data_IF_245689177044
#
_entry.id   IF_245689177044
#
_cell.length_a   1.000
_cell.length_b   1.000
_cell.length_c   1.000
_cell.angle_alpha   90.00
_cell.angle_beta   90.00
_cell.angle_gamma   90.00
#
_symmetry.space_group_name_H-M   'P 1'
#
loop_
_entity.id
_entity.type
_entity.pdbx_description
1 polymer ?
#
# COMPACT_ATOMS: atom_id res chain seq x y z
N UNK A 1 -8.45 2.72 19.24
CA UNK A 1 -8.88 2.91 18.56
C UNK A 1 -7.87 3.84 17.06
N UNK A 2 -8.23 3.58 16.30
CA UNK A 2 -6.71 3.71 15.10
C UNK A 2 -7.31 5.30 14.89
N UNK A 3 -5.75 5.71 14.73
CA UNK A 3 -5.47 7.31 14.84
C UNK A 3 -4.94 7.32 13.40
N UNK A 4 -6.04 8.52 12.42
CA UNK A 4 -5.99 8.44 11.24
C UNK A 4 -5.60 9.70 10.32
N UNK A 5 -4.89 10.34 11.13
CA UNK A 5 -4.33 11.66 10.91
C UNK A 5 -2.90 11.45 9.86
N UNK A 6 -2.49 12.26 8.81
CA UNK A 6 -1.77 12.69 8.16
C UNK A 6 -1.05 13.63 8.90
N UNK A 7 0.67 13.28 9.27
CA UNK A 7 1.44 14.16 10.35
C UNK A 7 2.28 15.15 8.93
N UNK A 8 2.46 14.78 8.10
CA UNK A 8 3.02 15.39 6.85
C UNK A 8 2.99 16.69 6.77
N UNK A 9 3.56 17.80 6.18
CA UNK A 9 4.88 17.52 6.35
C UNK A 9 5.71 17.88 7.51
N UNK A 10 5.20 17.54 8.49
CA UNK A 10 5.99 18.28 9.60
C UNK A 10 6.56 16.52 10.20
N UNK A 11 7.89 17.13 11.23
CA UNK A 11 8.65 16.35 11.96
C UNK A 11 8.11 15.06 12.43
N UNK A 12 8.16 13.59 12.42
CA UNK A 12 7.11 12.64 13.12
C UNK A 12 8.23 11.29 12.82
N UNK A 13 7.58 10.56 14.28
CA UNK A 13 8.43 9.39 14.51
C UNK A 13 7.45 8.75 14.94
N UNK A 14 7.46 7.09 14.55
CA UNK A 14 6.37 6.55 14.81
C UNK A 14 6.73 4.69 15.40
N UNK A 15 6.09 3.76 15.90
CA UNK A 15 6.20 2.24 15.58
C UNK A 15 5.86 2.23 14.51
N UNK A 16 6.22 1.78 13.36
CA UNK A 16 5.68 1.60 12.03
C UNK A 16 5.03 0.26 12.16
N UNK A 17 5.84 -0.37 12.53
CA UNK A 17 4.99 -2.12 12.94
C UNK A 17 3.67 -2.08 13.29
N UNK A 18 3.60 -1.22 14.77
CA UNK A 18 2.61 -1.35 15.79
C UNK A 18 1.16 -0.48 15.04
N UNK A 19 1.52 0.73 14.37
CA UNK A 19 0.56 1.56 13.42
C UNK A 19 0.26 0.73 11.86
N UNK A 20 0.97 -0.26 11.86
CA UNK A 20 0.89 -1.31 10.29
C UNK A 20 -0.75 -1.77 10.95
N UNK A 21 -0.35 -2.73 12.18
CA UNK A 21 -0.78 -3.57 12.85
C UNK A 21 -1.99 -3.11 13.15
N UNK A 22 -2.28 -2.45 13.67
CA UNK A 22 -3.88 -1.61 14.43
C UNK A 22 -4.07 -1.16 13.51
N UNK A 23 -3.80 -0.69 12.32
CA UNK A 23 -4.67 -0.44 10.86
C UNK A 23 -5.99 -1.36 10.39
N UNK A 24 -7.29 -0.66 10.61
CA UNK A 24 -8.09 -1.90 9.93
C UNK A 24 -8.79 -1.36 8.76
N UNK A 25 -8.54 -0.16 8.15
CA UNK A 25 -8.67 0.70 6.79
C UNK A 25 -8.36 -0.05 5.85
N UNK A 26 -8.69 0.08 4.58
CA UNK A 26 -8.33 -0.29 3.72
C UNK A 26 -6.91 0.57 3.19
N UNK A 27 -6.49 1.70 3.07
CA UNK A 27 -5.73 2.81 2.54
C UNK A 27 -5.49 4.44 3.86
N UNK A 28 -4.80 4.43 4.54
CA UNK A 28 -4.61 5.67 5.28
C UNK A 28 -3.28 6.46 5.20
N UNK A 29 -3.33 7.64 4.58
CA UNK A 29 -2.05 8.47 4.62
C UNK A 29 -1.51 8.72 5.84
N UNK A 30 -0.65 8.18 6.33
CA UNK A 30 0.06 8.88 6.99
C UNK A 30 1.09 9.91 7.77
N UNK A 31 1.60 9.62 6.34
CA UNK A 31 2.60 11.14 6.19
C UNK A 31 2.82 11.00 4.48
N UNK A 32 2.89 13.20 4.56
CA UNK A 32 2.45 13.02 2.74
C UNK A 32 3.78 14.44 3.14
N UNK A 33 4.63 14.17 2.84
CA UNK A 33 6.00 15.24 2.09
C UNK A 33 5.79 15.87 0.86
N UNK A 34 6.86 16.04 0.80
CA UNK A 34 7.13 16.62 -0.90
C UNK A 34 7.16 15.79 -1.62
N UNK A 35 8.45 15.21 -1.10
CA UNK A 35 8.92 13.72 -2.16
C UNK A 35 8.64 12.62 -1.35
N UNK A 36 7.73 12.04 -0.23
CA UNK A 36 7.84 11.16 0.22
C UNK A 36 6.32 10.84 0.69
N UNK A 37 5.97 10.20 0.35
CA UNK A 37 4.37 9.55 1.52
C UNK A 37 4.44 7.95 1.71
N UNK A 38 4.11 7.78 2.74
CA UNK A 38 3.49 6.31 3.32
C UNK A 38 2.09 6.23 3.82
N UNK A 39 1.40 5.39 3.50
CA UNK A 39 0.28 4.67 3.69
C UNK A 39 0.18 3.72 4.39
N UNK A 40 -0.28 3.28 5.36
CA UNK A 40 -1.07 1.96 6.04
C UNK A 40 -2.24 1.38 5.26
N UNK A 41 -2.31 -0.03 5.20
CA UNK A 41 -3.15 -0.81 4.52
C UNK A 41 -3.25 -2.12 5.02
N UNK A 42 -4.82 -2.30 5.28
CA UNK A 42 -5.22 -3.34 5.23
C UNK A 42 -6.26 -4.29 4.04
N UNK A 43 -5.70 -5.51 3.69
CA UNK A 43 -6.07 -5.78 2.79
C UNK A 43 -7.24 -7.28 3.42
N UNK A 44 -8.68 -7.23 2.88
CA UNK A 44 -9.22 -8.56 3.40
C UNK A 44 -8.95 -9.53 2.36
N UNK A 45 -9.00 -11.06 3.20
CA UNK A 45 -8.66 -12.14 2.80
C UNK A 45 -9.15 -11.90 0.90
N UNK A 46 -8.71 -12.55 0.39
CA UNK A 46 -9.17 -12.68 -1.34
C UNK A 46 -9.23 -11.40 -2.22
N UNK A 47 -8.75 -10.30 -1.33
CA UNK A 47 -8.58 -9.21 -2.58
C UNK A 47 -7.39 -8.83 -2.76
N UNK A 48 -7.39 -7.84 -2.99
CA UNK A 48 -6.24 -7.01 -3.39
C UNK A 48 -5.96 -5.20 -3.19
N UNK A 49 -4.98 -4.90 -3.90
CA UNK A 49 -4.65 -3.46 -4.07
C UNK A 49 -5.09 -3.11 -5.18
N UNK A 50 -5.69 -3.12 -6.26
CA UNK A 50 -5.93 -3.08 -7.39
C UNK A 50 -4.60 -3.33 -8.14
N UNK A 51 -5.10 -3.44 -9.43
CA UNK A 51 -3.91 -3.42 -10.77
C UNK A 51 -3.90 -1.93 -10.99
N UNK A 52 -2.52 -1.80 -10.90
CA UNK A 52 -2.27 -0.39 -11.52
C UNK A 52 -0.81 -0.05 -11.93
N UNK A 53 -0.40 1.14 -11.91
CA UNK A 53 0.89 1.39 -12.39
C UNK A 53 1.01 3.27 -12.31
N UNK A 54 1.77 3.25 -11.77
CA UNK A 54 2.65 4.56 -10.98
C UNK A 54 3.64 5.14 -12.40
N UNK A 55 3.45 6.06 -13.15
CA UNK A 55 4.41 6.47 -14.27
C UNK A 55 5.59 7.13 -13.77
N UNK A 56 5.23 8.06 -12.67
CA UNK A 56 6.54 8.99 -12.13
C UNK A 56 6.98 8.32 -11.09
N UNK A 57 6.17 7.26 -10.32
CA UNK A 57 6.62 6.87 -8.94
C UNK A 57 7.34 5.77 -8.85
N UNK A 58 8.30 5.77 -8.00
CA UNK A 58 8.63 4.82 -7.33
C UNK A 58 7.93 4.30 -6.20
N UNK A 59 7.57 2.64 -5.68
CA UNK A 59 6.77 2.57 -4.79
C UNK A 59 7.76 0.99 -4.24
N UNK A 60 7.61 1.67 -2.62
CA UNK A 60 8.38 0.81 -1.62
C UNK A 60 6.71 0.39 -0.68
N UNK A 61 6.65 -1.82 -0.69
CA UNK A 61 5.72 -2.01 0.61
C UNK A 61 6.51 -2.93 1.38
N UNK A 62 6.56 -3.00 2.53
CA UNK A 62 6.69 -4.01 3.65
C UNK A 62 5.35 -4.57 3.96
N UNK A 63 5.33 -5.81 3.88
CA UNK A 63 4.61 -7.00 5.14
C UNK A 63 4.83 -6.85 6.29
N UNK A 64 3.90 -6.34 6.99
CA UNK A 64 3.53 -6.55 8.37
C UNK A 64 3.17 -7.61 9.15
N UNK A 65 1.95 -8.28 8.27
CA UNK A 65 1.49 -9.67 8.63
C UNK A 65 0.56 -10.19 7.73
N UNK A 66 0.64 -11.45 7.23
CA UNK A 66 -0.12 -11.71 6.22
C UNK A 66 0.64 -12.41 5.86
N UNK A 67 -0.19 -13.26 4.35
CA UNK A 67 0.28 -13.98 3.28
C UNK A 67 -0.29 -12.88 1.88
N UNK A 68 0.55 -12.92 0.53
CA UNK A 68 0.35 -12.46 -0.72
C UNK A 68 1.08 -13.29 -1.54
N UNK A 69 0.36 -12.61 -2.73
CA UNK A 69 1.10 -13.13 -4.22
C UNK A 69 1.22 -11.35 -4.94
N UNK A 70 2.45 -11.11 -5.15
CA UNK A 70 3.11 -9.73 -6.07
C UNK A 70 3.29 -10.60 -7.13
N UNK A 71 2.37 -9.86 -7.92
CA UNK A 71 2.44 -9.71 -9.62
C UNK A 71 2.96 -8.33 -10.86
N UNK A 72 4.00 -8.40 -11.45
CA UNK A 72 4.85 -7.10 -11.85
C UNK A 72 4.74 -7.51 -13.39
N UNK A 73 4.47 -6.56 -13.90
CA UNK A 73 4.77 -6.51 -15.65
C UNK A 73 5.12 -5.20 -16.46
N UNK A 74 5.18 -5.49 -17.91
CA UNK A 74 5.33 -4.34 -18.07
C UNK A 74 4.26 -3.70 -18.93
N UNK A 75 3.33 -3.92 -18.90
CA UNK A 75 1.72 -4.17 -18.95
C UNK A 75 0.46 -4.76 -18.44
N UNK A 76 -0.05 -4.53 -18.62
CA UNK A 76 -1.65 -5.07 -17.13
C UNK A 76 -1.72 -6.07 -17.70
N UNK A 77 -1.83 -6.73 -18.93
CA UNK A 77 -1.97 -8.25 -19.80
C UNK A 77 -0.65 -9.12 -19.84
N UNK A 78 0.44 -8.71 -19.22
CA UNK A 78 2.12 -9.23 -19.13
C UNK A 78 2.51 -9.35 -17.97
N UNK A 79 1.65 -9.75 -16.89
CA UNK A 79 2.26 -9.67 -15.64
C UNK A 79 3.46 -10.78 -15.17
N UNK A 80 4.43 -11.32 -15.69
CA UNK A 80 5.75 -11.83 -15.89
C UNK A 80 6.54 -12.43 -14.79
N UNK A 81 6.16 -10.93 -13.73
CA UNK A 81 7.03 -11.39 -12.37
C UNK A 81 5.74 -11.60 -11.52
N UNK A 82 6.64 -13.01 -10.84
CA UNK A 82 5.68 -13.18 -9.42
C UNK A 82 6.18 -13.91 -8.23
N UNK A 83 5.57 -13.46 -7.53
CA UNK A 83 6.38 -13.82 -6.09
C UNK A 83 5.44 -14.24 -4.95
N UNK A 84 5.60 -15.27 -4.24
CA UNK A 84 5.06 -14.82 -2.45
C UNK A 84 5.96 -14.04 -1.88
N UNK A 85 5.26 -13.65 -0.95
CA UNK A 85 5.35 -12.70 -0.27
C UNK A 85 4.52 -12.81 1.73
N UNK A 86 5.26 -12.45 2.16
CA UNK A 86 4.94 -13.06 3.61
C UNK A 86 5.23 -11.90 5.08
N UNK A 87 5.54 -12.05 6.41
CA UNK A 87 6.31 -10.46 7.26
C UNK A 87 7.35 -10.86 6.69
N UNK A 88 7.79 -9.09 6.97
CA UNK A 88 9.49 -9.05 6.76
C UNK A 88 10.03 -9.33 4.80
N UNK A 89 8.90 -9.21 4.07
CA UNK A 89 8.96 -9.28 2.96
C UNK A 89 9.12 -7.62 2.25
N UNK A 90 10.15 -7.03 1.77
CA UNK A 90 9.29 -6.12 1.17
C UNK A 90 9.27 -5.86 -0.31
N UNK A 91 8.77 -5.09 -0.82
CA UNK A 91 7.99 -5.16 -1.88
C UNK A 91 8.38 -4.11 -2.80
N UNK A 92 9.69 -3.96 -3.84
CA UNK A 92 10.08 -2.57 -4.65
C UNK A 92 9.42 -2.45 -6.32
N UNK A 93 8.39 -1.57 -6.68
CA UNK A 93 7.82 -1.44 -7.61
C UNK A 93 8.78 0.17 -8.59
N UNK A 94 9.66 -0.48 -9.12
CA UNK A 94 9.69 0.49 -9.96
C UNK A 94 9.15 1.55 -11.10
N UNK A 95 9.27 2.61 -11.05
CA UNK A 95 8.16 3.66 -11.99
C UNK A 95 8.00 3.23 -13.25
N UNK A 96 6.95 3.10 -13.76
CA UNK A 96 6.35 2.59 -15.13
C UNK A 96 5.67 1.15 -14.87
N UNK A 97 6.02 0.42 -13.65
CA UNK A 97 5.38 -1.32 -13.90
C UNK A 97 4.38 -1.16 -13.24
N UNK A 98 3.25 -2.25 -14.71
CA UNK A 98 2.35 -2.31 -13.23
C UNK A 98 2.67 -3.47 -12.53
N UNK A 99 1.75 -3.33 -11.49
CA UNK A 99 1.45 -3.90 -10.12
C UNK A 99 0.21 -4.50 -9.73
N UNK A 100 0.21 -5.65 -8.74
CA UNK A 100 -0.67 -5.47 -8.03
C UNK A 100 -0.23 -6.71 -6.66
N UNK A 101 -1.10 -6.65 -5.49
CA UNK A 101 -0.77 -7.12 -4.52
C UNK A 101 -2.18 -7.96 -3.96
N UNK A 102 -1.89 -9.14 -4.14
CA UNK A 102 -3.24 -9.94 -3.23
C UNK A 102 -3.18 -10.58 -2.23
N UNK A 103 -3.98 -10.68 -1.45
CA UNK A 103 -4.20 -11.59 -0.32
C UNK A 103 -4.56 -13.28 -0.35
N UNK A 104 -3.55 -13.56 -0.49
CA UNK A 104 -3.82 -15.29 -0.76
C UNK A 104 -4.31 -15.90 0.44
N UNK A 105 -4.14 -15.24 1.93
CA UNK A 105 -5.14 -16.21 3.13
C UNK A 105 -6.32 -16.07 3.19
N UNK A 106 -6.59 -16.68 4.70
CA UNK A 106 -7.85 -16.58 5.15
C UNK A 106 -7.74 -15.47 6.31
N UNK A 107 -6.57 -15.25 6.25
CA UNK A 107 -6.88 -13.43 7.50
C UNK A 107 -5.95 -12.24 6.52
N UNK A 108 -6.28 -11.26 7.60
CA UNK A 108 -5.86 -9.78 6.72
C UNK A 108 -4.71 -9.80 6.19
N UNK A 109 -4.34 -8.89 5.03
CA UNK A 109 -2.86 -9.00 5.10
C UNK A 109 -2.93 -6.91 5.55
N UNK A 110 -1.47 -6.99 6.16
CA UNK A 110 -1.19 -5.46 6.68
C UNK A 110 0.08 -5.01 6.11
N UNK A 111 0.05 -4.26 5.61
CA UNK A 111 1.37 -3.52 4.83
C UNK A 111 1.00 -1.92 4.99
N UNK A 112 2.70 -1.47 5.17
CA UNK A 112 2.73 -0.14 4.83
C UNK A 112 3.15 0.06 3.22
N UNK A 113 3.04 1.30 2.50
CA UNK A 113 3.54 1.69 1.56
C UNK A 113 4.41 2.92 1.32
N UNK A 114 5.32 3.10 0.76
CA UNK A 114 5.74 4.29 1.00
C UNK A 114 5.69 5.08 -0.75
N UNK A 115 5.81 5.69 -0.94
CA UNK A 115 5.74 6.27 -2.57
C UNK A 115 6.45 7.64 -2.61
N UNK A 116 7.49 7.66 -3.82
CA UNK A 116 8.95 8.62 -4.26
C UNK A 116 8.17 9.10 -5.57
N UNK A 117 7.79 10.49 -5.64
CA UNK A 117 6.92 11.37 -4.87
C UNK A 117 5.33 11.20 -4.12
N UNK A 118 4.83 11.24 -3.80
CA UNK A 118 3.31 11.26 -3.65
C UNK A 118 2.27 10.85 -4.27
N UNK A 119 1.54 9.65 -4.21
CA UNK A 119 0.23 9.09 -5.11
C UNK A 119 -1.19 10.05 -4.71
N UNK A 120 -0.94 10.12 -3.34
CA UNK A 120 -2.44 10.39 -2.82
C UNK A 120 -2.50 11.43 -2.19
N UNK A 121 -3.63 12.14 -2.04
CA UNK A 121 -3.66 13.24 -1.77
C UNK A 121 -3.71 13.46 -0.40
N UNK A 122 -2.58 14.45 0.43
CA UNK A 122 -2.51 14.38 1.64
C UNK A 122 -3.68 13.72 2.80
N UNK A 123 -3.56 13.45 3.76
CA UNK A 123 -4.98 12.75 4.22
C UNK A 123 -5.90 12.14 4.08
N UNK A 124 -5.40 11.06 2.65
CA UNK A 124 -6.45 10.32 2.39
C UNK A 124 -6.79 9.34 3.35
N UNK A 125 -7.99 8.89 3.10
CA UNK A 125 -8.75 7.96 4.26
C UNK A 125 -9.77 6.93 3.00
N UNK A 126 -9.24 5.76 3.31
CA UNK A 126 -10.39 4.64 1.91
C UNK A 126 -10.60 3.97 3.18
N UNK A 127 -11.95 3.44 3.88
CA UNK A 127 -12.35 2.62 4.74
C UNK A 127 -12.30 1.77 4.47
N UNK A 128 -12.67 1.26 2.65
CA UNK A 128 -12.85 0.22 2.21
C UNK A 128 -12.23 -0.02 0.62
N UNK A 129 -12.12 -1.02 0.02
CA UNK A 129 -11.15 -1.00 -1.25
C UNK A 129 -12.54 0.02 -2.04
N UNK A 130 -13.48 -0.44 -1.62
CA UNK A 130 -15.02 0.34 -2.75
C UNK A 130 -14.78 1.39 -2.64
N UNK A 131 -14.20 2.02 -1.22
CA UNK A 131 -14.16 3.75 -1.62
C UNK A 131 -13.11 4.15 -2.12
N UNK A 132 -11.96 3.54 -1.72
CA UNK A 132 -10.88 3.89 -3.12
C UNK A 132 -11.11 3.83 -4.30
N UNK A 133 -11.30 2.94 -5.09
CA UNK A 133 -11.67 2.85 -6.42
C UNK A 133 -13.07 3.78 -6.59
N UNK A 134 -13.88 4.19 -5.89
CA UNK A 134 -14.61 5.45 -6.25
C UNK A 134 -14.15 6.51 -6.16
N UNK A 135 -13.01 6.89 -5.34
CA UNK A 135 -12.37 7.88 -5.35
C UNK A 135 -11.54 8.14 -6.52
N UNK A 136 -11.13 7.12 -7.34
CA UNK A 136 -10.27 7.13 -8.62
C UNK A 136 -10.99 7.62 -9.61
N UNK A 137 -11.91 7.79 -9.63
CA UNK A 137 -13.00 8.03 -11.09
C UNK A 137 -13.90 9.13 -10.70
#
# INVERSE_FOLDING_TARGET
MTDTNDYGAQPFVLNIEEATLANDKFRVAKWTGNNLQMTLMTIQPGDDIGLEVHADHDQFLRVEQGLGLVQMGSAEDNLDYEQSVEDDYAIFVPAGMWHNVTNTSDQPLKLYSIYAPSEHPRGTIHNTKAEAEAAEH
#
